data_IF_657703012833
#
_entry.id   IF_657703012833
#
_cell.length_a   1.000
_cell.length_b   1.000
_cell.length_c   1.000
_cell.angle_alpha   90.00
_cell.angle_beta   90.00
_cell.angle_gamma   90.00
#
_symmetry.space_group_name_H-M   'P 1'
#
loop_
_entity.id
_entity.type
_entity.pdbx_description
1 polymer ?
#
# COMPACT_ATOMS: atom_id res chain seq x y z
N UNK A 1 13.03 -16.89 -3.27
CA UNK A 1 11.40 -16.34 -3.54
C UNK A 1 11.01 -15.41 -3.42
N UNK A 2 11.34 -14.41 -2.08
CA UNK A 2 10.16 -13.30 -1.47
C UNK A 2 11.00 -12.38 -2.01
N UNK A 3 12.05 -12.34 -2.32
CA UNK A 3 12.80 -10.41 -2.96
C UNK A 3 12.23 -11.27 -4.30
N UNK A 4 12.38 -11.93 -5.19
CA UNK A 4 12.28 -12.09 -6.84
C UNK A 4 10.72 -11.49 -6.84
N UNK A 5 9.75 -12.27 -5.89
CA UNK A 5 8.32 -11.50 -6.02
C UNK A 5 8.28 -9.92 -5.54
N UNK A 6 8.69 -9.70 -4.95
CA UNK A 6 9.06 -8.42 -4.11
C UNK A 6 9.58 -7.22 -6.06
N UNK A 7 10.65 -7.48 -6.00
CA UNK A 7 11.24 -6.38 -7.36
C UNK A 7 9.83 -7.29 -8.70
N UNK A 8 9.16 -8.30 -9.20
CA UNK A 8 8.47 -8.40 -9.80
C UNK A 8 7.12 -7.76 -9.45
N UNK A 9 6.67 -6.98 -8.34
CA UNK A 9 5.87 -6.61 -7.63
C UNK A 9 6.01 -4.89 -8.01
N UNK A 10 7.05 -4.68 -7.95
CA UNK A 10 7.18 -3.09 -8.00
C UNK A 10 7.87 -2.94 -9.34
N UNK A 11 7.71 -3.45 -10.04
CA UNK A 11 7.67 -3.59 -11.64
C UNK A 11 6.86 -3.50 -12.47
N UNK A 12 5.57 -4.28 -11.89
CA UNK A 12 4.24 -4.25 -12.01
C UNK A 12 3.55 -2.75 -11.64
N UNK A 13 4.06 -2.44 -10.51
CA UNK A 13 3.60 -1.01 -10.07
C UNK A 13 3.82 0.03 -10.69
N UNK A 14 5.41 0.15 -11.23
CA UNK A 14 6.43 0.99 -12.03
C UNK A 14 4.98 1.06 -13.74
N UNK A 15 4.87 0.15 -14.21
CA UNK A 15 4.39 -0.36 -15.53
C UNK A 15 2.30 0.53 -15.38
N UNK A 16 1.93 -0.44 -14.09
CA UNK A 16 0.82 0.71 -14.15
C UNK A 16 0.63 2.06 -13.35
N UNK A 17 1.74 2.76 -13.01
CA UNK A 17 1.51 4.41 -13.36
C UNK A 17 2.39 4.74 -14.63
N UNK A 18 2.95 4.31 -15.11
CA UNK A 18 2.94 4.47 -16.84
C UNK A 18 1.88 4.79 -17.28
N UNK A 19 0.80 3.61 -17.10
CA UNK A 19 -0.32 3.59 -18.24
C UNK A 19 -1.33 4.30 -17.86
N UNK A 20 -1.67 4.14 -16.54
CA UNK A 20 -2.67 4.55 -16.00
C UNK A 20 -2.91 5.89 -14.78
N UNK A 21 -1.68 6.38 -14.69
CA UNK A 21 -0.81 7.35 -13.28
C UNK A 21 -1.27 6.29 -11.94
N UNK A 22 -1.17 7.25 -10.84
CA UNK A 22 -1.40 7.11 -9.69
C UNK A 22 -3.03 6.45 -9.58
N UNK A 23 -3.85 7.10 -10.02
CA UNK A 23 -5.40 6.21 -9.98
C UNK A 23 -5.44 5.01 -10.13
N UNK A 24 -4.85 4.23 -11.50
CA UNK A 24 -4.50 3.12 -11.81
C UNK A 24 -4.03 2.28 -10.69
N UNK A 25 -2.72 2.85 -10.73
CA UNK A 25 -1.79 1.71 -9.50
C UNK A 25 -2.78 2.03 -7.76
N UNK A 26 -3.42 2.65 -7.25
CA UNK A 26 -4.28 2.73 -6.11
C UNK A 26 -5.55 2.02 -6.21
N UNK A 27 -6.50 2.03 -7.36
CA UNK A 27 -7.14 0.57 -8.02
C UNK A 27 -6.54 -0.23 -7.87
N UNK A 28 -5.27 -0.73 -8.39
CA UNK A 28 -4.91 -2.27 -8.63
C UNK A 28 -4.14 -2.55 -6.97
N UNK A 29 -3.87 -1.73 -5.88
CA UNK A 29 -3.61 -2.16 -4.55
C UNK A 29 -4.84 -3.61 -4.23
N UNK A 30 -4.32 -4.40 -3.64
CA UNK A 30 -4.52 -5.48 -2.75
C UNK A 30 -6.30 -5.74 -2.30
N UNK A 31 -7.04 -6.10 -3.64
CA UNK A 31 -8.76 -5.98 -2.93
C UNK A 31 -8.74 -7.48 -2.79
N UNK A 32 -9.65 -7.36 -1.40
CA UNK A 32 -10.51 -6.35 -0.77
C UNK A 32 -10.12 -5.51 0.15
N UNK A 33 -8.87 -5.74 0.80
CA UNK A 33 -8.25 -5.12 1.72
C UNK A 33 -7.36 -3.75 1.94
N UNK A 34 -7.70 -2.72 0.65
CA UNK A 34 -7.45 -1.93 0.22
C UNK A 34 -8.37 -1.54 -1.33
N UNK A 35 -8.81 -0.01 -0.66
CA UNK A 35 -10.10 0.31 -2.00
C UNK A 35 -9.81 1.76 -2.29
N UNK A 36 -9.87 1.90 -3.56
CA UNK A 36 -9.50 3.27 -4.23
C UNK A 36 -11.05 4.12 -4.19
N UNK A 37 -11.22 4.98 -3.10
CA UNK A 37 -12.31 5.91 -3.82
C UNK A 37 -12.42 7.12 -3.73
N UNK A 38 -11.81 7.57 -5.05
CA UNK A 38 -11.04 9.40 -5.25
C UNK A 38 -11.83 10.28 -4.46
N UNK A 39 -11.59 11.11 -3.56
CA UNK A 39 -10.07 10.80 -3.13
C UNK A 39 -9.37 10.46 -2.05
N UNK A 40 -9.92 9.40 -1.24
CA UNK A 40 -9.52 8.93 -0.39
C UNK A 40 -9.16 6.90 -0.45
N UNK A 41 -8.31 6.60 -0.25
CA UNK A 41 -7.30 5.47 -0.23
C UNK A 41 -8.40 5.04 1.56
N UNK A 42 -9.14 3.60 1.44
CA UNK A 42 -9.88 2.85 2.16
C UNK A 42 -9.12 1.60 2.61
N UNK A 43 -8.80 1.55 3.50
CA UNK A 43 -7.74 0.56 3.86
C UNK A 43 -8.77 -0.50 5.03
N UNK A 44 -8.99 -1.59 5.20
CA UNK A 44 -8.92 -2.66 6.43
C UNK A 44 -8.40 -2.73 7.11
N UNK A 45 -8.91 -1.87 8.76
CA UNK A 45 -7.88 -1.84 10.10
C UNK A 45 -9.06 -1.75 10.92
N UNK A 46 -8.53 -2.48 12.30
CA UNK A 46 -9.27 -3.31 13.37
C UNK A 46 -9.88 -1.55 13.95
N UNK A 47 -10.01 -0.66 13.32
CA UNK A 47 -10.48 0.39 14.44
C UNK A 47 -10.31 2.04 13.13
N UNK A 48 -12.20 3.04 13.52
CA UNK A 48 -12.10 3.71 12.01
C UNK A 48 -11.07 4.52 12.60
N UNK A 49 -9.75 5.41 11.49
CA UNK A 49 -8.81 6.08 11.26
C UNK A 49 -8.64 6.51 10.36
N UNK A 50 -9.05 8.10 10.40
CA UNK A 50 -8.87 8.64 9.14
C UNK A 50 -7.48 9.61 9.17
N UNK A 51 -7.01 8.99 8.35
CA UNK A 51 -5.33 9.75 7.85
C UNK A 51 -5.26 10.93 7.20
N UNK A 52 -5.25 11.71 7.62
CA UNK A 52 -4.85 13.42 6.31
C UNK A 52 -3.69 13.46 5.92
N UNK A 53 -3.32 13.15 4.60
CA UNK A 53 -1.75 13.65 4.37
C UNK A 53 -1.30 14.75 4.15
N UNK A 54 -2.06 15.74 4.25
CA UNK A 54 -1.42 17.37 4.24
C UNK A 54 -0.56 17.45 3.09
N UNK A 55 -0.48 17.15 1.95
CA UNK A 55 0.72 17.16 1.26
C UNK A 55 1.78 16.68 1.32
N UNK A 56 1.84 15.73 2.54
CA UNK A 56 2.90 14.83 2.54
C UNK A 56 3.49 13.36 2.11
N UNK A 57 2.03 13.15 1.37
CA UNK A 57 1.92 11.87 0.24
C UNK A 57 1.78 10.50 1.17
N UNK A 58 1.94 9.25 0.60
CA UNK A 58 1.63 8.31 0.94
C UNK A 58 2.89 6.95 0.48
N UNK A 59 3.44 6.29 1.27
CA UNK A 59 4.77 5.21 1.41
C UNK A 59 3.97 4.09 0.84
N UNK A 60 3.76 3.47 -0.18
CA UNK A 60 3.18 2.32 -0.41
C UNK A 60 4.31 1.12 -0.24
N UNK A 61 4.32 0.02 0.69
CA UNK A 61 5.22 -0.77 0.85
C UNK A 61 4.81 -2.07 0.84
N UNK A 62 5.15 -2.98 -0.59
CA UNK A 62 4.60 -4.32 -0.19
C UNK A 62 5.71 -5.39 1.05
N UNK A 63 5.12 -6.16 1.64
CA UNK A 63 5.17 -7.16 2.83
C UNK A 63 5.10 -8.55 2.23
N UNK A 64 6.15 -9.50 2.31
CA UNK A 64 6.05 -10.69 2.31
C UNK A 64 5.72 -11.73 3.65
N UNK A 65 5.28 -10.74 4.87
CA UNK A 65 5.06 -11.04 6.28
C UNK A 65 3.72 -10.85 6.90
N UNK A 66 3.40 -10.41 6.06
CA UNK A 66 1.55 -10.09 6.58
C UNK A 66 1.01 -10.05 4.90
N UNK A 67 0.67 -11.71 5.03
CA UNK A 67 -0.10 -11.82 4.11
C UNK A 67 -1.41 -11.57 3.83
N UNK A 68 -2.30 -11.19 4.92
CA UNK A 68 -3.29 -10.82 5.17
C UNK A 68 -4.09 -9.70 5.63
N UNK A 69 -3.26 -8.79 6.16
CA UNK A 69 -3.46 -7.54 6.78
C UNK A 69 -2.15 -6.20 6.12
N UNK A 70 -3.13 -5.61 6.32
CA UNK A 70 -2.17 -4.43 5.88
C UNK A 70 -2.27 -3.36 7.62
N UNK A 71 -1.30 -2.33 7.35
CA UNK A 71 -0.61 -2.42 8.26
C UNK A 71 -0.48 -0.63 8.28
N UNK A 72 -0.91 0.36 8.80
CA UNK A 72 -0.59 1.92 9.36
C UNK A 72 0.43 2.41 9.59
N UNK A 73 1.61 2.86 9.42
CA UNK A 73 3.00 3.19 10.14
C UNK A 73 3.32 4.83 10.07
N UNK A 74 3.24 5.44 10.75
CA UNK A 74 3.73 6.69 11.23
C UNK A 74 4.78 6.63 11.29
N UNK A 75 5.33 7.88 12.07
CA UNK A 75 7.39 7.86 12.82
C UNK A 75 6.76 9.15 14.03
N UNK A 76 6.34 8.86 14.73
CA UNK A 76 5.68 9.33 16.21
C UNK A 76 6.53 10.46 15.95
N UNK A 77 8.15 10.47 16.18
CA UNK A 77 8.89 11.35 16.56
C UNK A 77 8.85 12.46 15.33
N UNK A 78 8.99 12.34 13.89
CA UNK A 78 8.39 13.04 12.93
C UNK A 78 6.76 12.84 11.86
N UNK A 79 6.37 13.16 12.63
CA UNK A 79 4.80 13.40 11.57
C UNK A 79 4.86 13.91 10.49
N UNK A 80 6.13 14.96 10.12
CA UNK A 80 6.08 15.55 8.84
C UNK A 80 6.28 14.64 8.04
N UNK A 81 6.65 13.33 8.59
CA UNK A 81 7.09 12.41 7.03
C UNK A 81 5.75 11.47 6.73
N UNK A 82 5.51 11.02 5.37
CA UNK A 82 4.82 10.40 4.97
C UNK A 82 4.26 8.76 5.77
N UNK A 83 3.19 8.55 5.96
CA UNK A 83 2.88 7.64 6.13
C UNK A 83 2.85 6.77 5.53
N UNK A 84 3.22 5.15 5.83
CA UNK A 84 3.47 4.03 5.40
C UNK A 84 2.39 2.97 4.87
N UNK A 85 1.42 2.96 4.40
CA UNK A 85 1.00 1.55 4.48
C UNK A 85 1.36 0.42 3.88
N UNK A 86 1.43 -0.85 4.57
CA UNK A 86 2.35 -1.58 4.21
C UNK A 86 0.90 -2.67 3.79
N UNK A 87 1.22 -3.20 2.76
CA UNK A 87 0.34 -4.30 2.10
C UNK A 87 0.78 -5.62 1.49
N UNK A 88 0.19 -6.48 1.74
CA UNK A 88 0.83 -7.97 0.98
C UNK A 88 0.85 -7.91 -0.20
N UNK A 89 2.51 -8.31 -0.58
CA UNK A 89 2.94 -8.31 -1.80
C UNK A 89 2.72 -10.19 -2.43
N UNK A 90 2.04 -10.89 -1.17
CA UNK A 90 1.94 -12.05 -2.15
C UNK A 90 0.20 -11.88 -1.56
N UNK A 91 -0.20 -13.05 -2.84
CA UNK A 91 -1.75 -13.72 -2.31
C UNK A 91 -1.77 -14.88 -1.84
N UNK A 92 -1.01 -15.67 -1.86
CA UNK A 92 -0.42 -17.13 -1.25
C UNK A 92 0.92 -16.63 0.43
N UNK A 93 0.77 -17.09 1.43
CA UNK A 93 1.94 -17.26 2.07
C UNK A 93 3.49 -17.74 1.25
N UNK A 94 4.52 -17.58 1.59
CA UNK A 94 5.46 -18.00 1.40
C UNK A 94 5.59 -18.99 2.25
N UNK A 95 5.87 -20.61 1.33
CA UNK A 95 5.65 -22.03 2.08
C UNK A 95 7.86 -22.11 1.73
#
# INVERSE_FOLDING_TARGET
KGRSELVALASRYANLVLEGGVDLLLRSLCAPLVRWRPPVLEAAYPRPVEVRLQGRGLTIAPTVFSPRAVSLLWDPLDISQPPRLTVPALREPLT
#
